data_IF_021190608679
#
_entry.id   IF_021190608679
#
_cell.length_a   1.000
_cell.length_b   1.000
_cell.length_c   1.000
_cell.angle_alpha   90.00
_cell.angle_beta   90.00
_cell.angle_gamma   90.00
#
_symmetry.space_group_name_H-M   'P 1'
#
loop_
_entity.id
_entity.type
_entity.pdbx_description
1 polymer ?
#
# COMPACT_ATOMS: atom_id res chain seq x y z
N UNK A 1 -17.83 14.26 4.55
CA UNK A 1 -17.24 13.78 3.39
C UNK A 1 -17.80 14.45 2.61
N UNK A 2 -17.43 15.61 1.82
CA UNK A 2 -17.24 16.12 0.77
C UNK A 2 -15.93 16.02 0.10
N UNK A 3 -16.10 15.50 -1.25
CA UNK A 3 -15.12 15.56 -2.15
C UNK A 3 -14.08 14.51 -2.19
N UNK A 4 -14.00 13.35 -1.61
CA UNK A 4 -13.74 11.96 -1.94
C UNK A 4 -13.63 11.35 -3.59
N UNK A 5 -12.28 11.10 -3.88
CA UNK A 5 -12.21 10.05 -5.26
C UNK A 5 -12.49 8.99 -5.01
N UNK A 6 -13.05 8.96 -6.36
CA UNK A 6 -13.81 7.60 -6.65
C UNK A 6 -12.77 5.95 -5.98
N UNK A 7 -13.20 5.16 -5.90
CA UNK A 7 -12.36 4.42 -5.27
C UNK A 7 -12.03 3.51 -6.60
N UNK A 8 -10.69 3.08 -6.95
CA UNK A 8 -9.91 2.43 -7.82
C UNK A 8 -9.97 0.79 -7.50
N UNK A 9 -10.74 0.04 -7.96
CA UNK A 9 -10.42 -1.42 -7.93
C UNK A 9 -9.56 -2.26 -8.88
N UNK A 10 -8.70 -2.58 -8.05
CA UNK A 10 -7.58 -2.17 -9.34
C UNK A 10 -7.37 -3.90 -9.32
N UNK A 11 -8.29 -4.91 -8.75
CA UNK A 11 -7.70 -6.18 -8.52
C UNK A 11 -6.89 -6.67 -7.75
N UNK A 12 -6.68 -8.38 -7.89
CA UNK A 12 -5.36 -8.86 -7.00
C UNK A 12 -4.62 -10.32 -8.20
N UNK A 13 -3.50 -10.48 -8.27
CA UNK A 13 -2.74 -11.17 -9.03
C UNK A 13 -1.95 -11.63 -8.15
N UNK A 14 -1.53 -12.80 -8.43
CA UNK A 14 -0.32 -13.54 -7.55
C UNK A 14 0.91 -13.53 -8.38
N UNK A 15 1.04 -12.60 -10.10
CA UNK A 15 2.33 -12.59 -10.89
C UNK A 15 2.72 -11.44 -10.93
N UNK A 16 1.53 -10.21 -10.80
CA UNK A 16 1.30 -8.72 -11.31
C UNK A 16 1.10 -7.93 -9.96
N UNK A 17 1.58 -6.35 -10.09
CA UNK A 17 1.21 -5.62 -9.00
C UNK A 17 0.53 -5.10 -9.42
N UNK A 18 -0.81 -5.14 -9.61
CA UNK A 18 -2.27 -4.28 -10.33
C UNK A 18 -2.03 -3.04 -9.78
N UNK A 19 -1.95 -2.46 -8.71
CA UNK A 19 -1.87 -0.89 -8.33
C UNK A 19 -1.05 -0.38 -8.85
N UNK A 20 -0.12 -0.89 -9.58
CA UNK A 20 1.11 0.25 -10.19
C UNK A 20 0.78 1.40 -10.90
N UNK A 21 -0.13 0.27 -12.35
CA UNK A 21 -0.74 1.32 -13.46
C UNK A 21 -1.74 2.52 -12.99
N UNK A 22 -1.92 1.96 -12.10
CA UNK A 22 -3.25 3.31 -11.28
C UNK A 22 -2.64 4.22 -10.39
N UNK A 23 -1.34 4.20 -9.29
CA UNK A 23 -0.23 4.77 -9.22
C UNK A 23 0.02 5.51 -9.68
N UNK A 24 0.66 5.06 -10.68
CA UNK A 24 1.12 5.91 -12.04
C UNK A 24 0.64 7.19 -12.68
N UNK A 25 -0.86 6.37 -13.51
CA UNK A 25 -1.74 7.20 -13.88
C UNK A 25 -2.65 8.24 -13.31
N UNK A 26 -2.71 8.02 -11.86
CA UNK A 26 -3.38 9.19 -11.15
C UNK A 26 -2.01 10.32 -10.66
N UNK A 27 -0.90 10.17 -10.92
CA UNK A 27 -0.16 10.72 -10.25
C UNK A 27 0.39 11.12 -8.65
N UNK A 28 -0.12 9.77 -8.05
CA UNK A 28 -0.03 9.33 -7.35
C UNK A 28 1.44 9.93 -6.41
N UNK A 29 1.56 10.79 -5.26
CA UNK A 29 3.43 10.64 -4.92
C UNK A 29 3.25 9.99 -3.56
N UNK A 30 2.30 9.67 -2.58
CA UNK A 30 2.22 9.24 -1.40
C UNK A 30 1.62 8.31 -1.74
N UNK A 31 2.03 6.82 -1.38
CA UNK A 31 0.66 5.61 -1.38
C UNK A 31 1.20 4.84 -0.02
N UNK A 32 0.09 4.73 0.81
CA UNK A 32 -0.39 3.85 2.21
C UNK A 32 -0.53 3.11 1.67
N UNK A 33 -0.36 1.85 2.72
CA UNK A 33 -0.71 0.69 2.58
C UNK A 33 0.06 -0.49 3.57
N UNK A 34 -0.60 -1.58 4.01
CA UNK A 34 0.09 -2.25 5.27
C UNK A 34 0.51 -3.98 3.89
N UNK A 35 0.33 -4.12 3.13
CA UNK A 35 1.12 -5.02 2.54
C UNK A 35 2.21 -4.94 1.78
N UNK A 36 3.37 -5.80 1.55
CA UNK A 36 4.66 -5.56 0.95
C UNK A 36 4.10 -5.20 -0.57
N UNK A 37 3.25 -5.86 -1.41
CA UNK A 37 2.38 -5.37 -2.53
C UNK A 37 2.35 -3.72 -3.01
N UNK A 38 2.07 -2.92 -1.71
CA UNK A 38 1.42 -1.76 -1.30
C UNK A 38 2.86 -0.94 -1.96
N UNK A 39 3.98 -1.22 -1.04
CA UNK A 39 5.37 -1.05 -0.99
C UNK A 39 5.81 -1.15 -2.52
N UNK A 40 6.02 -2.14 -3.06
CA UNK A 40 6.73 -2.62 -4.03
C UNK A 40 5.43 -1.96 -5.84
N UNK A 41 4.46 -1.51 -5.57
CA UNK A 41 3.54 -1.38 -6.46
C UNK A 41 3.98 0.52 -6.24
N UNK A 42 3.80 1.10 -4.83
CA UNK A 42 4.61 2.77 -5.50
C UNK A 42 5.85 2.91 -5.79
N UNK A 43 6.94 1.95 -5.10
CA UNK A 43 7.72 2.18 -6.04
C UNK A 43 8.17 2.06 -7.02
N UNK A 44 7.61 0.83 -7.85
CA UNK A 44 7.33 0.78 -9.07
C UNK A 44 6.78 1.45 -9.59
N UNK A 45 5.83 3.01 -9.52
CA UNK A 45 5.17 3.75 -10.22
C UNK A 45 5.96 5.27 -9.55
N UNK A 46 7.27 5.14 -8.76
CA UNK A 46 7.65 6.56 -8.68
C UNK A 46 7.45 7.23 -7.40
N UNK A 47 6.23 6.52 -6.85
CA UNK A 47 5.50 6.92 -5.59
C UNK A 47 5.98 6.45 -4.29
N UNK A 48 6.47 7.62 -3.29
CA UNK A 48 6.77 6.69 -1.79
C UNK A 48 5.90 6.38 -1.26
N UNK A 49 5.90 4.88 -1.07
CA UNK A 49 5.47 3.71 -0.31
C UNK A 49 5.60 4.28 1.29
N UNK A 50 4.22 4.14 1.84
CA UNK A 50 4.58 4.32 3.45
C UNK A 50 3.53 3.50 3.62
N UNK A 51 4.24 2.72 4.72
CA UNK A 51 3.77 1.32 5.72
C UNK A 51 3.10 1.28 6.63
N UNK A 52 1.61 1.48 6.85
CA UNK A 52 0.71 1.17 7.52
C UNK A 52 0.78 -0.26 8.29
N UNK A 53 0.67 -0.42 9.76
CA UNK A 53 1.10 -1.68 10.14
C UNK A 53 -0.50 -2.59 10.62
N UNK A 54 -0.28 -3.99 9.90
CA UNK A 54 -1.76 -4.39 10.17
C UNK A 54 -2.26 -4.81 11.55
N UNK A 55 -3.16 -4.53 12.10
CA UNK A 55 -3.64 -5.44 12.81
C UNK A 55 -2.78 -7.00 13.71
N UNK A 56 -2.61 -6.52 14.90
CA UNK A 56 -2.63 -7.89 15.54
C UNK A 56 -3.89 -9.03 15.19
N UNK A 57 -4.72 -8.52 15.51
CA UNK A 57 -5.69 -9.40 15.50
C UNK A 57 -6.37 -9.68 13.96
N UNK A 58 -6.01 -9.25 12.78
CA UNK A 58 -6.15 -9.55 11.80
C UNK A 58 -6.55 -10.69 11.00
N UNK A 59 -6.94 -11.34 10.56
CA UNK A 59 -7.30 -12.96 9.87
C UNK A 59 -6.23 -13.59 8.32
N UNK A 60 -5.72 -12.10 8.13
CA UNK A 60 -4.85 -11.97 7.16
C UNK A 60 -3.46 -12.12 7.32
N UNK A 61 -2.98 -13.15 6.94
CA UNK A 61 -1.87 -13.96 8.00
C UNK A 61 -0.71 -14.85 6.43
N UNK A 62 0.12 -14.47 6.69
CA UNK A 62 1.18 -13.53 7.51
C UNK A 62 0.89 -11.80 7.67
N UNK A 63 1.75 -11.87 8.92
CA UNK A 63 2.06 -10.28 9.02
C UNK A 63 3.20 -10.08 8.18
N UNK A 64 2.66 -8.83 7.50
CA UNK A 64 4.01 -8.09 6.70
C UNK A 64 5.60 -7.66 7.71
N UNK A 65 6.49 -8.09 7.29
CA UNK A 65 7.41 -7.18 7.98
C UNK A 65 7.61 -5.90 7.57
N UNK A 66 6.99 -4.96 8.42
CA UNK A 66 6.78 -3.99 8.19
C UNK A 66 8.72 -2.90 8.32
N UNK A 67 8.92 -1.83 7.37
CA UNK A 67 9.66 -1.52 6.75
C UNK A 67 11.32 -2.67 6.74
N UNK A 68 10.97 -3.56 5.68
CA UNK A 68 11.37 -4.62 5.35
C UNK A 68 12.15 -3.97 4.22
N UNK A 69 11.48 -3.30 3.52
CA UNK A 69 12.41 -2.58 1.82
C UNK A 69 13.00 -1.08 2.38
N UNK A 70 12.97 -0.89 3.77
CA UNK A 70 13.31 0.59 4.40
C UNK A 70 12.86 1.49 3.82
N UNK A 71 11.08 1.53 4.19
CA UNK A 71 10.24 2.36 3.64
C UNK A 71 9.57 3.06 5.08
N UNK A 72 9.13 3.89 5.21
CA UNK A 72 8.68 4.53 6.51
C UNK A 72 7.16 3.54 7.01
N UNK A 73 7.64 3.90 7.85
CA UNK A 73 6.38 3.14 9.00
C UNK A 73 5.98 3.99 10.08
N UNK A 74 4.47 4.40 9.75
CA UNK A 74 3.75 4.98 10.63
C UNK A 74 3.53 4.55 12.12
N UNK A 75 4.55 4.81 13.09
CA UNK A 75 3.88 4.26 14.46
C UNK A 75 2.83 4.31 14.75
N UNK A 76 2.35 3.71 16.09
CA UNK A 76 1.10 3.14 16.19
C UNK A 76 -0.05 3.17 15.12
N UNK A 77 0.00 2.94 13.82
CA UNK A 77 -0.84 2.70 12.93
C UNK A 77 -2.25 1.45 12.75
N UNK A 78 -1.79 0.45 14.13
CA UNK A 78 -2.54 -0.29 13.89
C UNK A 78 -3.83 -0.46 14.47
N UNK A 79 -4.61 0.48 14.86
CA UNK A 79 -5.59 1.36 15.44
C UNK A 79 -6.41 2.33 15.03
#
# INVERSE_FOLDING_TARGET
MKNMNKVIFAGSSKTEFTKTPYIKENNIKLYYGDSDGDIISARKAGAEGIRIMRAANSSNRPIAKNGVYGEEVVTNSQY
#
